data_IF_784874612667
#
_entry.id   IF_784874612667
#
_cell.length_a   1.000
_cell.length_b   1.000
_cell.length_c   1.000
_cell.angle_alpha   90.00
_cell.angle_beta   90.00
_cell.angle_gamma   90.00
#
_symmetry.space_group_name_H-M   'P 1'
#
loop_
_entity.id
_entity.type
_entity.pdbx_description
1 polymer ?
#
# COMPACT_ATOMS: atom_id res chain seq x y z
N UNK A 1 15.52 7.88 2.47
CA UNK A 1 15.53 8.65 1.45
C UNK A 1 13.68 9.05 1.46
N UNK A 2 13.26 10.53 1.03
CA UNK A 2 12.43 10.72 0.62
C UNK A 2 12.67 11.35 -0.93
N UNK A 3 11.18 11.11 -1.55
CA UNK A 3 11.61 11.98 -2.86
C UNK A 3 9.52 12.47 -3.04
N UNK A 4 9.05 13.29 -3.82
CA UNK A 4 7.82 13.16 -4.34
C UNK A 4 8.12 13.57 -5.65
N UNK A 5 6.53 12.17 -6.24
CA UNK A 5 6.64 12.41 -7.62
C UNK A 5 5.14 13.06 -8.14
N UNK A 6 5.19 13.41 -9.31
CA UNK A 6 3.46 14.72 -9.09
C UNK A 6 2.54 13.53 -10.24
N UNK A 7 1.51 13.00 -10.40
CA UNK A 7 0.70 12.78 -11.00
C UNK A 7 0.07 13.82 -12.29
N UNK A 8 -0.39 13.45 -13.72
CA UNK A 8 -0.02 12.14 -14.10
C UNK A 8 1.10 11.35 -14.65
N UNK A 9 2.21 12.71 -14.51
CA UNK A 9 3.38 12.03 -15.54
C UNK A 9 4.27 11.47 -14.79
N UNK A 10 4.47 11.54 -13.22
CA UNK A 10 5.46 10.43 -12.43
C UNK A 10 6.47 11.46 -12.82
N UNK A 11 6.68 12.63 -12.77
CA UNK A 11 7.89 13.46 -12.35
C UNK A 11 8.20 13.96 -11.25
N UNK A 12 9.39 14.19 -11.06
CA UNK A 12 9.59 15.08 -9.49
C UNK A 12 9.44 16.06 -9.78
N UNK A 13 8.94 16.53 -8.44
CA UNK A 13 7.99 17.94 -8.19
C UNK A 13 9.72 18.92 -9.07
N UNK A 14 9.25 19.76 -9.21
CA UNK A 14 10.30 20.83 -9.82
C UNK A 14 10.85 21.98 -8.52
N UNK A 15 12.41 21.83 -8.39
CA UNK A 15 13.30 22.76 -7.67
C UNK A 15 12.46 23.57 -6.60
N UNK A 16 12.52 24.04 -5.54
CA UNK A 16 11.96 24.81 -4.99
C UNK A 16 10.29 24.70 -4.89
N UNK A 17 10.07 24.20 -5.36
CA UNK A 17 8.44 24.17 -6.32
C UNK A 17 7.45 23.72 -4.38
N UNK A 18 8.34 23.15 -4.32
CA UNK A 18 7.21 22.71 -2.15
C UNK A 18 7.49 23.33 -0.99
N UNK A 19 8.74 24.66 -1.38
CA UNK A 19 8.87 25.00 -0.53
C UNK A 19 7.70 26.40 -0.21
N UNK A 20 7.61 26.63 1.27
CA UNK A 20 6.54 27.27 1.60
C UNK A 20 7.10 28.78 0.96
N UNK A 21 6.06 29.82 0.18
CA UNK A 21 4.85 29.83 -0.24
C UNK A 21 5.06 28.32 -1.61
N UNK A 22 3.86 27.11 -1.61
CA UNK A 22 4.74 26.19 -2.18
C UNK A 22 3.71 26.68 -3.74
N UNK A 23 4.41 26.46 -4.54
CA UNK A 23 3.63 26.97 -6.62
C UNK A 23 3.21 25.70 -7.06
N UNK A 24 3.33 24.39 -6.45
CA UNK A 24 2.89 23.06 -7.28
C UNK A 24 1.50 22.90 -6.72
N UNK A 25 1.09 22.18 -7.25
CA UNK A 25 -0.39 21.43 -6.99
C UNK A 25 0.08 20.27 -5.88
N UNK A 26 -0.47 20.58 -4.72
CA UNK A 26 -0.45 19.47 -3.44
C UNK A 26 -0.94 18.38 -3.51
N UNK A 27 -2.36 18.00 -4.51
CA UNK A 27 -2.88 17.03 -5.11
C UNK A 27 -2.54 15.91 -5.26
N UNK A 28 -1.24 16.29 -6.49
CA UNK A 28 -0.65 15.57 -7.28
C UNK A 28 0.42 14.96 -6.88
N UNK A 29 0.77 15.19 -5.89
CA UNK A 29 1.98 14.51 -4.78
C UNK A 29 1.63 13.08 -4.63
N UNK A 30 2.76 12.23 -4.90
CA UNK A 30 3.03 11.27 -4.44
C UNK A 30 4.00 10.90 -3.51
N UNK A 31 3.77 10.45 -2.78
CA UNK A 31 4.99 10.47 -1.50
C UNK A 31 5.69 9.24 -2.01
N UNK A 32 7.49 9.39 -1.71
CA UNK A 32 7.99 7.99 -2.03
C UNK A 32 9.20 8.06 -0.94
N UNK A 33 9.07 6.92 -0.29
CA UNK A 33 10.64 6.85 0.63
C UNK A 33 10.81 5.44 0.63
N UNK A 34 12.15 5.26 0.34
CA UNK A 34 13.27 3.81 0.08
C UNK A 34 14.25 4.57 1.05
N UNK A 35 13.88 3.22 1.62
CA UNK A 35 15.05 2.91 3.04
C UNK A 35 16.21 1.72 2.18
N UNK A 36 17.15 1.58 2.81
CA UNK A 36 17.99 0.55 2.76
C UNK A 36 17.95 -0.25 4.04
N UNK A 37 17.83 -1.94 3.39
CA UNK A 37 17.53 -2.75 4.37
C UNK A 37 18.69 -3.73 4.74
N UNK A 38 19.41 -3.76 5.66
CA UNK A 38 20.20 -4.78 6.54
C UNK A 38 20.31 -5.32 7.44
N UNK A 39 18.73 -4.93 8.04
CA UNK A 39 18.36 -5.50 9.27
C UNK A 39 17.68 -6.97 9.24
N UNK A 40 16.72 -7.23 8.13
CA UNK A 40 16.48 -8.60 7.57
C UNK A 40 16.51 -9.11 5.94
N UNK A 41 16.19 -10.09 5.90
CA UNK A 41 16.05 -10.18 4.14
C UNK A 41 15.39 -9.23 3.23
N UNK A 42 15.80 -8.99 2.36
CA UNK A 42 15.21 -8.01 1.22
C UNK A 42 14.04 -8.37 0.06
N UNK A 43 14.48 -10.45 0.28
CA UNK A 43 13.76 -10.93 -0.75
C UNK A 43 12.25 -10.91 -0.04
N UNK A 44 12.58 -11.08 0.93
CA UNK A 44 11.04 -11.76 2.08
C UNK A 44 9.90 -10.22 2.56
N UNK A 45 10.73 -9.15 2.24
CA UNK A 45 10.21 -7.71 2.59
C UNK A 45 8.96 -8.13 2.76
N UNK A 46 8.27 -7.87 1.32
CA UNK A 46 6.76 -7.90 0.66
C UNK A 46 5.86 -8.82 1.96
N UNK A 47 6.80 -10.55 1.66
CA UNK A 47 5.75 -11.73 2.47
C UNK A 47 5.40 -11.01 4.20
N UNK A 48 6.65 -10.61 4.60
CA UNK A 48 6.60 -10.22 6.40
C UNK A 48 5.50 -8.84 5.78
N UNK A 49 5.75 -8.07 5.06
CA UNK A 49 4.40 -7.02 5.12
C UNK A 49 3.23 -7.04 4.70
N UNK A 50 2.94 -8.45 4.45
CA UNK A 50 1.89 -8.99 4.04
C UNK A 50 0.88 -9.94 4.81
N UNK A 51 1.77 -9.99 6.28
CA UNK A 51 1.73 -10.97 7.23
C UNK A 51 1.48 -10.53 8.54
N UNK A 52 1.72 -10.71 9.55
CA UNK A 52 1.12 -10.31 10.81
C UNK A 52 2.26 -11.24 12.03
N UNK A 53 3.11 -11.99 11.07
CA UNK A 53 3.71 -12.89 12.01
C UNK A 53 5.37 -11.68 12.82
N UNK A 54 5.70 -11.05 12.51
CA UNK A 54 6.33 -10.01 12.98
C UNK A 54 5.95 -9.12 14.53
N UNK A 55 4.69 -8.92 13.88
CA UNK A 55 4.39 -8.26 15.49
C UNK A 55 3.01 -8.89 16.12
N UNK A 56 3.05 -10.37 15.69
CA UNK A 56 2.05 -11.29 16.91
C UNK A 56 2.76 -12.43 17.28
N UNK A 57 2.69 -12.55 18.30
CA UNK A 57 3.00 -14.07 19.36
C UNK A 57 2.56 -15.38 18.91
N UNK A 58 3.52 -16.36 18.48
CA UNK A 58 3.20 -17.50 17.90
C UNK A 58 1.69 -18.45 18.60
N UNK A 59 1.69 -18.17 19.40
CA UNK A 59 0.17 -18.88 20.12
C UNK A 59 -0.74 -17.93 20.46
N UNK A 60 -0.63 -16.94 20.14
CA UNK A 60 -1.76 -16.01 20.71
C UNK A 60 -2.76 -16.25 19.24
N UNK A 61 -4.19 -15.33 19.88
CA UNK A 61 -5.49 -15.77 19.21
C UNK A 61 -4.81 -14.17 17.67
N UNK A 62 -4.39 -13.08 18.26
CA UNK A 62 -3.94 -11.94 17.21
C UNK A 62 -3.01 -12.64 16.00
N UNK A 63 -2.80 -13.75 16.15
CA UNK A 63 -2.10 -14.69 15.18
C UNK A 63 -2.71 -15.16 14.01
N UNK A 64 -3.89 -15.41 14.07
CA UNK A 64 -5.14 -16.07 13.35
C UNK A 64 -5.98 -14.79 12.85
N UNK A 65 -5.52 -13.67 13.02
CA UNK A 65 -6.06 -12.37 12.67
C UNK A 65 -6.48 -12.49 10.95
N UNK A 66 -7.83 -12.84 10.34
CA UNK A 66 -7.33 -13.05 8.56
C UNK A 66 -7.66 -11.37 8.11
N UNK A 67 -7.94 -10.30 8.67
CA UNK A 67 -7.51 -9.32 8.39
C UNK A 67 -5.91 -8.90 7.90
N UNK A 68 -5.19 -9.18 8.43
CA UNK A 68 -3.90 -8.66 8.84
C UNK A 68 -2.40 -10.00 8.15
N UNK A 69 -3.52 -11.07 7.11
CA UNK A 69 -2.29 -12.33 6.64
C UNK A 69 -3.23 -12.49 5.15
N UNK A 70 -2.05 -12.42 3.83
CA UNK A 70 -2.44 -12.63 3.03
C UNK A 70 -2.75 -13.83 3.34
N UNK A 71 -2.75 -14.97 3.17
CA UNK A 71 -2.47 -16.46 3.36
C UNK A 71 -4.21 -16.46 3.79
N UNK A 72 -4.60 -15.76 4.59
CA UNK A 72 -5.86 -15.65 4.94
C UNK A 72 -7.21 -15.31 4.29
N UNK A 73 -6.29 -14.31 3.73
CA UNK A 73 -7.95 -13.40 2.12
C UNK A 73 -7.93 -14.07 1.19
N UNK A 74 -8.83 -13.75 0.89
CA UNK A 74 -9.28 -14.42 -0.79
C UNK A 74 -9.34 -13.84 -1.74
N UNK A 75 -8.25 -14.01 -2.93
CA UNK A 75 -8.45 -13.72 -3.86
C UNK A 75 -9.43 -13.63 -4.83
N UNK A 76 -9.46 -12.10 -5.88
CA UNK A 76 -10.65 -11.86 -6.34
C UNK A 76 -9.80 -11.91 -7.67
N UNK A 77 -11.07 -11.84 -8.92
CA UNK A 77 -10.18 -11.68 -10.19
C UNK A 77 -9.76 -10.38 -10.50
N UNK A 78 -8.47 -10.30 -11.19
CA UNK A 78 -7.48 -9.37 -11.69
C UNK A 78 -7.98 -8.35 -11.69
N UNK A 79 -8.01 -6.93 -11.68
CA UNK A 79 -7.65 -5.73 -12.14
C UNK A 79 -6.67 -4.62 -12.32
N UNK A 80 -6.40 -4.23 -13.27
CA UNK A 80 -4.88 -3.06 -13.81
C UNK A 80 -3.80 -4.04 -13.51
N UNK A 81 -3.74 -5.85 -13.75
CA UNK A 81 -2.69 -6.01 -13.71
C UNK A 81 -2.25 -6.50 -11.92
N UNK A 82 -3.17 -6.73 -11.21
CA UNK A 82 -3.41 -6.83 -10.09
C UNK A 82 -4.10 -7.75 -9.26
N UNK A 83 -4.10 -8.35 -8.81
CA UNK A 83 -5.04 -9.71 -7.93
C UNK A 83 -5.68 -9.07 -6.76
N UNK A 84 -6.84 -8.54 -6.05
CA UNK A 84 -7.24 -7.64 -5.35
C UNK A 84 -7.77 -9.50 -4.33
N UNK A 85 -7.28 -8.75 -2.98
CA UNK A 85 -7.26 -9.56 -1.66
C UNK A 85 -8.37 -9.09 -0.54
N UNK A 86 -9.71 -9.89 -0.85
CA UNK A 86 -10.82 -9.35 0.28
C UNK A 86 -10.67 -10.08 1.91
N UNK A 87 -11.22 -9.82 2.75
CA UNK A 87 -10.86 -10.45 4.02
C UNK A 87 -12.11 -11.40 4.04
N UNK A 88 -11.80 -12.57 4.37
CA UNK A 88 -12.69 -13.99 4.36
C UNK A 88 -13.73 -13.83 5.91
N UNK A 89 -14.41 -13.31 5.63
CA UNK A 89 -15.92 -13.05 6.59
C UNK A 89 -15.76 -14.28 7.06
N UNK A 90 -15.75 -15.54 6.98
CA UNK A 90 -16.14 -16.99 7.38
C UNK A 90 -14.79 -17.14 8.55
N UNK A 91 -13.83 -17.06 8.28
CA UNK A 91 -12.16 -17.26 8.58
C UNK A 91 -12.81 -16.06 9.74
N UNK A 92 -12.84 -14.92 9.52
CA UNK A 92 -13.48 -13.91 10.18
C UNK A 92 -14.54 -14.24 11.66
N UNK A 93 -15.29 -14.63 11.62
CA UNK A 93 -16.64 -14.93 12.20
C UNK A 93 -15.32 -16.21 13.17
N UNK A 94 -14.67 -17.32 12.76
CA UNK A 94 -14.11 -18.29 13.82
C UNK A 94 -13.05 -17.13 14.47
N UNK A 95 -12.05 -16.51 13.96
CA UNK A 95 -11.28 -15.50 14.43
C UNK A 95 -12.10 -14.68 16.17
N UNK A 96 -13.17 -13.91 15.26
CA UNK A 96 -13.98 -13.47 16.52
C UNK A 96 -14.53 -13.87 17.69
N UNK A 97 -14.71 -15.80 17.57
CA UNK A 97 -15.02 -16.34 18.19
C UNK A 97 -14.05 -16.69 19.37
N UNK A 98 -13.41 -17.43 18.71
CA UNK A 98 -11.55 -17.42 19.33
C UNK A 98 -11.17 -15.90 20.35
N UNK A 99 -11.31 -15.07 19.82
CA UNK A 99 -11.00 -13.44 20.07
C UNK A 99 -12.46 -13.40 21.24
N UNK A 100 -13.32 -13.46 21.30
CA UNK A 100 -14.14 -13.42 22.40
C UNK A 100 -14.27 -14.01 23.62
N UNK A 101 -13.95 -15.70 22.93
CA UNK A 101 -14.23 -16.64 24.28
C UNK A 101 -12.25 -16.70 24.88
N UNK A 102 -11.25 -15.60 24.18
CA UNK A 102 -9.92 -15.53 25.11
C UNK A 102 -10.19 -14.79 26.02
N UNK A 103 -10.74 -13.13 25.47
CA UNK A 103 -10.78 -12.35 26.28
C UNK A 103 -12.22 -12.03 26.65
N UNK A 104 -13.01 -12.74 26.80
CA UNK A 104 -14.51 -12.21 26.89
C UNK A 104 -15.00 -11.12 26.49
N UNK A 105 -14.60 -10.49 25.66
CA UNK A 105 -15.15 -9.15 24.73
C UNK A 105 -15.06 -9.57 23.51
N UNK A 106 -16.06 -9.14 22.79
CA UNK A 106 -16.19 -9.31 21.02
C UNK A 106 -14.66 -8.23 20.38
N UNK A 107 -14.39 -9.24 19.00
CA UNK A 107 -13.85 -8.71 18.56
C UNK A 107 -14.01 -6.75 17.74
N UNK A 108 -13.54 -6.29 17.80
CA UNK A 108 -13.87 -4.99 17.36
C UNK A 108 -13.50 -4.92 15.99
N UNK A 109 -14.61 -4.40 15.15
CA UNK A 109 -14.65 -4.29 13.66
C UNK A 109 -14.08 -2.81 13.44
N UNK A 110 -13.41 -2.49 12.88
CA UNK A 110 -13.56 -0.92 12.29
C UNK A 110 -12.67 -0.93 10.94
N UNK A 111 -13.64 -0.46 10.38
CA UNK A 111 -13.40 -0.53 8.79
C UNK A 111 -12.10 0.51 8.16
N UNK A 112 -11.74 1.25 8.91
CA UNK A 112 -10.51 2.25 8.58
C UNK A 112 -9.17 1.40 8.92
N UNK A 113 -9.17 0.19 9.65
CA UNK A 113 -8.21 -0.99 9.57
C UNK A 113 -8.10 -2.30 8.65
N UNK A 114 -9.35 -2.15 7.95
CA UNK A 114 -9.88 -3.30 7.44
C UNK A 114 -9.32 -2.59 5.77
N UNK A 115 -8.32 -2.56 5.29
CA UNK A 115 -7.85 -2.13 4.08
C UNK A 115 -8.04 -3.23 2.83
N UNK A 116 -8.76 -2.68 1.44
CA UNK A 116 -8.61 -3.52 0.74
C UNK A 116 -6.98 -3.88 0.16
N UNK A 117 -6.63 -4.83 -0.50
CA UNK A 117 -5.25 -5.68 -0.74
C UNK A 117 -5.26 -5.49 -2.08
N UNK A 118 -4.23 -4.95 -2.87
CA UNK A 118 -3.76 -5.41 -3.62
C UNK A 118 -2.82 -6.31 -3.73
N UNK A 119 -2.29 -7.55 -4.53
CA UNK A 119 -0.88 -7.76 -5.34
C UNK A 119 -0.41 -8.01 -6.41
N UNK A 120 0.59 -7.68 -6.79
CA UNK A 120 1.21 -8.37 -7.76
C UNK A 120 2.55 -9.33 -8.09
N UNK A 121 2.68 -10.33 -8.58
CA UNK A 121 3.08 -11.84 -8.03
C UNK A 121 4.79 -11.35 -9.67
N UNK A 122 5.86 -11.93 -9.57
CA UNK A 122 6.27 -12.24 -10.45
C UNK A 122 6.03 -13.69 -11.35
N UNK A 123 7.03 -13.80 -12.21
CA UNK A 123 6.81 -14.99 -13.23
C UNK A 123 7.24 -16.25 -11.80
N UNK A 124 8.16 -16.52 -10.82
CA UNK A 124 8.15 -17.23 -9.92
C UNK A 124 7.52 -17.64 -9.25
N UNK A 125 6.55 -16.85 -8.81
CA UNK A 125 5.04 -16.55 -8.31
C UNK A 125 5.36 -15.74 -6.66
N UNK A 126 6.57 -15.21 -6.40
CA UNK A 126 7.07 -14.19 -5.48
C UNK A 126 6.36 -13.40 -5.45
N UNK A 127 5.91 -12.27 -4.50
CA UNK A 127 5.54 -10.90 -4.11
C UNK A 127 6.10 -9.78 -4.99
N UNK A 128 5.99 -9.41 -5.96
CA UNK A 128 6.62 -8.12 -6.06
C UNK A 128 6.08 -6.31 -5.89
N UNK A 129 4.34 -6.57 -5.62
CA UNK A 129 4.06 -5.23 -5.13
C UNK A 129 2.91 -5.94 -4.02
N UNK A 130 2.58 -5.19 -3.37
CA UNK A 130 1.65 -5.02 -2.35
C UNK A 130 0.94 -3.68 -1.84
N UNK A 131 -0.18 -3.79 -2.44
CA UNK A 131 -0.82 -2.37 -2.01
C UNK A 131 -1.81 -2.69 -0.83
N UNK A 132 -2.08 -1.61 0.24
CA UNK A 132 -3.46 -1.72 0.65
C UNK A 132 -3.53 -0.12 0.64
N UNK A 133 -5.46 -0.03 0.78
CA UNK A 133 -5.65 1.33 0.08
C UNK A 133 -6.84 0.81 1.30
N UNK A 134 -7.53 2.06 1.85
CA UNK A 134 -9.04 3.15 2.28
C UNK A 134 -9.72 2.01 1.74
N UNK A 135 -10.64 1.24 2.54
CA UNK A 135 -11.61 0.50 2.01
C UNK A 135 -12.74 1.48 0.93
N UNK A 136 -13.43 0.69 0.12
CA UNK A 136 -14.18 1.49 -0.44
C UNK A 136 -15.53 1.14 0.52
N UNK A 137 -15.79 0.65 1.50
CA UNK A 137 -16.64 0.66 2.85
C UNK A 137 -16.28 1.56 3.46
N UNK A 138 -15.25 2.20 3.59
CA UNK A 138 -14.86 2.86 4.75
C UNK A 138 -15.09 4.21 4.16
N UNK A 139 -13.80 4.55 2.96
CA UNK A 139 -14.23 6.41 2.40
C UNK A 139 -14.18 5.96 0.28
N UNK A 140 -15.10 6.86 0.46
CA UNK A 140 -14.83 7.31 -0.83
C UNK A 140 -13.85 7.70 -1.56
N UNK A 141 -13.28 7.97 -2.71
CA UNK A 141 -12.33 8.61 -3.33
C UNK A 141 -11.73 9.78 -3.09
N UNK A 142 -12.54 10.44 -2.66
CA UNK A 142 -12.69 11.82 -2.29
C UNK A 142 -12.19 13.08 -3.26
N UNK A 143 -11.82 12.53 -4.29
CA UNK A 143 -11.13 13.35 -5.56
C UNK A 143 -11.65 12.57 -6.65
N UNK A 144 -11.92 13.41 -7.56
CA UNK A 144 -12.23 12.65 -9.22
C UNK A 144 -10.72 13.90 -9.83
N UNK A 145 -10.51 12.45 -11.12
CA UNK A 145 -9.31 13.13 -12.05
C UNK A 145 -10.21 13.43 -13.38
N UNK A 146 -9.75 14.87 -13.76
CA UNK A 146 -9.99 15.39 -15.32
C UNK A 146 -8.39 15.34 -15.93
N UNK A 147 -8.41 14.97 -16.89
CA UNK A 147 -7.03 15.32 -17.83
C UNK A 147 -6.02 15.10 -16.47
N UNK A 148 -5.21 16.23 -16.64
CA UNK A 148 -3.99 16.19 -15.71
C UNK A 148 -4.69 16.85 -14.36
N UNK A 149 -6.04 17.38 -14.02
CA UNK A 149 -6.10 17.83 -13.03
C UNK A 149 -6.48 16.88 -11.84
N UNK A 150 -6.82 17.00 -10.42
CA UNK A 150 -7.43 16.45 -9.23
C UNK A 150 -7.94 17.30 -8.66
N UNK A 151 -9.82 17.27 -8.82
CA UNK A 151 -10.48 17.47 -8.37
C UNK A 151 -11.14 17.61 -6.89
N UNK A 152 -11.16 17.99 -6.07
CA UNK A 152 -11.43 17.85 -4.67
C UNK A 152 -12.78 17.49 -4.37
N UNK A 153 -13.52 16.40 -4.10
CA UNK A 153 -14.99 16.78 -3.59
C UNK A 153 -14.94 17.16 -2.04
N UNK A 154 -15.49 18.63 -2.42
CA UNK A 154 -15.64 19.11 -1.10
C UNK A 154 -16.30 18.38 0.51
N UNK A 155 -15.69 18.30 1.52
CA UNK A 155 -16.56 18.07 2.62
C UNK A 155 -16.06 16.32 2.80
N UNK A 156 -15.34 15.83 1.59
CA UNK A 156 -14.81 14.55 1.63
C UNK A 156 -13.35 14.27 1.92
N UNK A 157 -12.94 13.05 3.19
CA UNK A 157 -11.24 12.84 3.37
C UNK A 157 -10.86 12.07 1.76
N UNK A 158 -10.35 12.15 0.96
CA UNK A 158 -9.65 11.74 -0.13
C UNK A 158 -8.98 9.77 0.73
N UNK A 159 -10.09 9.36 0.00
CA UNK A 159 -9.22 7.49 0.38
C UNK A 159 -7.65 7.71 0.47
N UNK A 160 -6.97 6.76 1.05
CA UNK A 160 -5.13 7.06 0.63
C UNK A 160 -5.29 5.66 0.30
N UNK A 161 -3.35 5.10 -0.19
CA UNK A 161 -3.25 3.56 0.04
C UNK A 161 -1.87 4.30 -0.25
N UNK A 162 -0.92 2.75 0.67
CA UNK A 162 0.13 2.74 1.02
C UNK A 162 1.09 1.32 -0.29
N UNK A 163 1.76 1.57 -0.97
CA UNK A 163 2.01 0.76 -1.97
C UNK A 163 3.60 0.49 -1.68
N UNK A 164 3.87 -0.55 -1.43
CA UNK A 164 5.45 -1.37 -1.30
C UNK A 164 5.98 -1.94 -2.13
N UNK A 165 6.79 -1.98 -3.21
CA UNK A 165 7.67 -3.00 -3.78
C UNK A 165 9.39 -2.65 -3.37
N UNK A 166 10.47 -3.88 -4.07
CA UNK A 166 11.86 -3.80 -3.59
C UNK A 166 12.06 -3.61 -4.79
N UNK A 167 13.82 -3.12 -4.36
CA UNK A 167 15.07 -3.27 -5.58
C UNK A 167 15.63 -4.38 -4.42
N UNK A 168 16.04 -5.39 -4.74
CA UNK A 168 16.24 -6.43 -4.13
C UNK A 168 17.97 -6.49 -4.61
N UNK A 169 18.36 -6.14 -5.33
CA UNK A 169 19.75 -6.37 -5.92
C UNK A 169 20.36 -4.75 -5.20
N UNK A 170 19.72 -3.73 -5.09
CA UNK A 170 20.51 -2.61 -3.83
C UNK A 170 20.03 -2.87 -2.61
N UNK A 171 19.09 -3.67 -2.22
CA UNK A 171 18.63 -3.72 -1.05
C UNK A 171 17.19 -2.99 -0.75
N UNK A 172 16.67 -1.93 -1.28
CA UNK A 172 16.03 -1.41 -1.15
C UNK A 172 14.31 -1.70 -1.11
N UNK A 173 13.59 -1.11 -0.03
CA UNK A 173 12.20 -0.78 0.01
C UNK A 173 11.96 0.65 0.38
N UNK A 174 10.73 0.07 -0.71
CA UNK A 174 10.30 1.51 -1.53
C UNK A 174 8.96 1.60 -0.77
N UNK A 175 8.37 2.67 -0.58
CA UNK A 175 7.23 2.84 0.13
C UNK A 175 6.48 4.00 -0.59
N UNK A 176 4.99 3.84 -1.07
CA UNK A 176 4.43 5.15 -1.80
C UNK A 176 3.23 5.34 -0.85
N UNK A 177 3.03 6.50 -0.79
CA UNK A 177 1.95 6.99 -0.34
C UNK A 177 1.26 7.68 -0.94
N UNK A 178 -0.09 7.78 -1.32
CA UNK A 178 -1.18 8.26 -2.49
C UNK A 178 -2.65 8.38 -2.56
N UNK A 179 -2.75 8.76 -3.45
CA UNK A 179 -4.78 8.84 -2.98
C UNK A 179 -5.06 7.65 -3.85
N UNK A 180 -5.64 6.74 -3.29
CA UNK A 180 -6.55 5.37 -4.39
C UNK A 180 -7.43 6.03 -5.51
N UNK A 181 -7.41 7.14 -5.81
CA UNK A 181 -8.25 7.57 -7.05
C UNK A 181 -6.48 7.46 -8.32
N UNK A 182 -5.36 7.59 -8.07
CA UNK A 182 -3.80 7.11 -8.71
C UNK A 182 -3.80 5.61 -8.79
N UNK A 183 -4.36 5.16 -8.03
CA UNK A 183 -4.30 3.52 -7.97
C UNK A 183 -4.74 2.65 -9.03
N UNK A 184 -4.90 3.15 -10.13
CA UNK A 184 -5.01 2.69 -11.71
C UNK A 184 -3.66 2.74 -12.41
N UNK A 185 -2.79 3.64 -12.12
CA UNK A 185 -0.95 4.42 -12.36
C UNK A 185 -0.30 3.80 -11.42
N UNK A 186 -0.56 2.61 -10.61
CA UNK A 186 0.39 2.15 -9.75
C UNK A 186 1.97 1.80 -10.38
N UNK A 187 1.82 1.08 -11.45
CA UNK A 187 2.85 0.55 -12.56
C UNK A 187 3.78 1.54 -13.00
N UNK A 188 3.02 2.95 -13.58
CA UNK A 188 3.95 4.02 -13.65
C UNK A 188 4.42 4.60 -12.70
N UNK A 189 4.13 4.44 -11.57
CA UNK A 189 4.81 4.70 -10.43
C UNK A 189 6.35 4.12 -9.76
N UNK A 190 5.60 2.93 -10.07
CA UNK A 190 6.85 1.93 -9.96
C UNK A 190 8.34 2.03 -10.99
N UNK A 191 7.38 1.93 -12.18
CA UNK A 191 8.65 2.24 -13.13
C UNK A 191 9.23 3.34 -13.36
N UNK A 192 8.49 5.22 -12.72
CA UNK A 192 9.33 5.95 -12.31
C UNK A 192 10.18 6.15 -11.32
N UNK A 193 10.37 4.97 -9.88
CA UNK A 193 10.55 5.43 -9.18
C UNK A 193 12.52 4.60 -9.76
N UNK A 194 11.79 3.16 -10.22
CA UNK A 194 13.12 2.12 -10.46
C UNK A 194 13.99 3.41 -11.73
N UNK A 195 13.23 3.66 -12.89
CA UNK A 195 14.28 4.75 -13.53
C UNK A 195 14.81 5.60 -12.88
N UNK A 196 14.27 6.46 -12.09
CA UNK A 196 15.38 7.16 -10.92
C UNK A 196 16.61 6.63 -10.33
N UNK A 197 16.17 5.15 -9.49
CA UNK A 197 17.07 4.50 -8.71
C UNK A 197 18.47 4.13 -9.76
N UNK A 198 18.40 4.14 -11.05
CA UNK A 198 18.67 3.37 -12.08
C UNK A 198 19.63 4.76 -12.86
N UNK A 199 19.09 5.66 -12.93
CA UNK A 199 20.08 7.01 -13.01
C UNK A 199 20.87 7.28 -12.22
N UNK A 200 20.48 6.97 -10.83
CA UNK A 200 21.63 8.22 -9.66
C UNK A 200 22.53 7.10 -9.06
N UNK A 201 22.36 5.76 -9.29
CA UNK A 201 23.59 4.86 -9.14
C UNK A 201 24.72 5.46 -9.53
N UNK A 202 26.09 5.65 -9.16
CA UNK A 202 27.10 5.69 -9.29
C UNK A 202 27.58 4.48 -9.95
N UNK A 203 28.11 4.35 -11.39
CA UNK A 203 28.95 3.76 -12.04
C UNK A 203 30.09 3.66 -11.04
#
# INVERSE_FOLDING_TARGET
>A
MSLILEWPDMKPTAPGARANPRTNDFRKEIAVSIDYIDSAPIETSLERLSSNEAVTEADSVERGNPKDRLDLRVAQPETMGLTPYAIDEAKMAVYSGQYEARYRKPHARNPGFEDDWYVARGPAGNLTTFIKCDSTTFREDGVRLEGDQVIHKQGTVAAGCIHYFADVENKLSITLDYRRAFLKDWKRMEDAVRDLLARTEAK
#
